data_IF_984640947890
#
_entry.id   IF_984640947890
#
_cell.length_a   1.000
_cell.length_b   1.000
_cell.length_c   1.000
_cell.angle_alpha   90.00
_cell.angle_beta   90.00
_cell.angle_gamma   90.00
#
_symmetry.space_group_name_H-M   'P 1'
#
loop_
_entity.id
_entity.type
_entity.pdbx_description
1 polymer ?
#
# COMPACT_ATOMS: atom_id res chain seq x y z
N UNK A 1 24.69 6.29 5.65
CA UNK A 1 25.21 6.62 4.64
C UNK A 1 24.16 6.29 4.28
N UNK A 2 23.45 8.00 3.49
CA UNK A 2 21.77 7.79 2.93
C UNK A 2 21.93 7.13 2.12
N UNK A 3 20.61 6.64 2.33
CA UNK A 3 20.34 5.44 0.36
C UNK A 3 20.67 5.97 -0.40
N UNK A 4 20.36 7.47 -0.73
CA UNK A 4 20.95 8.43 -1.97
C UNK A 4 22.49 8.35 -2.49
N UNK A 5 23.23 8.14 -1.18
CA UNK A 5 24.72 8.28 -1.56
C UNK A 5 25.02 6.38 -1.92
N UNK A 6 24.24 5.24 -1.47
CA UNK A 6 24.54 4.21 -1.75
C UNK A 6 23.74 4.05 -3.27
N UNK A 7 22.76 4.47 -3.48
CA UNK A 7 22.47 4.46 -4.96
C UNK A 7 23.08 5.24 -6.15
N UNK A 8 23.82 6.46 -5.72
CA UNK A 8 24.90 6.66 -6.52
C UNK A 8 26.11 6.28 -6.57
N UNK A 9 26.38 5.66 -5.67
CA UNK A 9 27.86 4.78 -5.78
C UNK A 9 27.88 3.53 -6.17
N UNK A 10 26.54 2.63 -6.41
CA UNK A 10 26.52 1.17 -6.69
C UNK A 10 25.25 1.35 -8.09
N UNK A 11 25.55 1.05 -9.08
CA UNK A 11 24.84 0.40 -10.11
C UNK A 11 24.45 -0.91 -10.00
N UNK A 12 23.23 -0.94 -8.66
CA UNK A 12 23.01 -2.44 -8.92
C UNK A 12 21.68 -2.53 -7.79
N UNK A 13 21.30 -3.27 -7.71
CA UNK A 13 20.06 -3.83 -6.44
C UNK A 13 20.79 -3.06 -4.79
N UNK A 14 19.85 -2.39 -4.16
CA UNK A 14 20.23 -2.33 -2.93
C UNK A 14 18.78 -1.91 -1.93
N UNK A 15 17.62 -2.77 -2.35
CA UNK A 15 16.41 -2.82 -2.00
C UNK A 15 15.86 -3.97 -2.35
N UNK A 16 14.77 -4.21 -2.10
CA UNK A 16 13.88 -5.35 -2.62
C UNK A 16 12.65 -4.58 -3.71
N UNK A 17 12.80 -4.91 -4.97
CA UNK A 17 12.03 -4.19 -5.07
C UNK A 17 10.82 -5.12 -5.50
N UNK A 18 9.55 -5.20 -5.98
CA UNK A 18 8.55 -6.49 -6.23
C UNK A 18 8.79 -7.32 -6.35
N UNK A 19 9.38 -7.39 -8.00
CA UNK A 19 10.20 -8.73 -8.32
C UNK A 19 11.33 -9.55 -7.26
N UNK A 20 11.93 -9.03 -6.54
CA UNK A 20 13.13 -9.18 -5.97
C UNK A 20 12.85 -9.83 -4.62
N UNK A 21 11.46 -9.07 -4.05
CA UNK A 21 10.38 -9.34 -2.67
C UNK A 21 9.25 -10.59 -3.13
N UNK A 22 9.11 -10.53 -4.05
CA UNK A 22 8.53 -12.01 -4.75
C UNK A 22 9.13 -13.16 -4.95
N UNK A 23 10.39 -12.99 -5.19
CA UNK A 23 11.50 -14.05 -5.19
C UNK A 23 11.98 -14.55 -3.65
N UNK A 24 12.25 -13.70 -3.16
CA UNK A 24 12.91 -13.78 -1.77
C UNK A 24 11.59 -14.31 -0.86
N UNK A 25 10.22 -14.30 -1.40
CA UNK A 25 9.15 -14.89 -0.60
C UNK A 25 9.06 -16.58 -0.94
N UNK A 26 9.33 -16.61 -2.31
CA UNK A 26 9.25 -18.07 -2.86
C UNK A 26 10.38 -18.81 -2.09
N UNK A 27 11.21 -18.33 -1.95
CA UNK A 27 12.61 -19.11 -1.37
C UNK A 27 12.12 -19.47 -0.03
N UNK A 28 11.43 -18.39 0.84
CA UNK A 28 11.54 -18.57 2.27
C UNK A 28 10.00 -19.30 2.62
N UNK A 29 8.96 -19.13 1.84
CA UNK A 29 7.91 -20.41 2.06
C UNK A 29 7.69 -21.58 1.51
N UNK A 30 9.29 -21.89 0.65
CA UNK A 30 9.72 -23.30 -0.16
C UNK A 30 10.50 -23.50 1.89
N UNK A 31 11.19 -23.22 2.18
CA UNK A 31 12.09 -23.18 3.42
C UNK A 31 11.04 -23.68 4.40
N UNK A 32 9.99 -22.64 4.81
CA UNK A 32 8.90 -22.49 5.65
C UNK A 32 8.47 -24.08 5.49
N UNK A 33 7.78 -24.57 4.06
CA UNK A 33 7.39 -25.78 3.68
C UNK A 33 8.44 -27.08 4.15
N UNK A 34 9.51 -27.05 4.45
CA UNK A 34 10.35 -27.96 4.38
C UNK A 34 10.87 -28.17 5.88
N UNK A 35 10.13 -27.22 6.84
CA UNK A 35 10.58 -27.10 8.46
C UNK A 35 12.31 -26.52 8.74
N UNK A 36 12.52 -25.20 7.87
CA UNK A 36 13.71 -24.85 7.86
C UNK A 36 13.30 -23.51 8.15
N UNK A 37 14.13 -22.54 9.13
CA UNK A 37 14.10 -21.48 8.98
C UNK A 37 14.16 -20.71 8.07
N UNK A 38 13.01 -19.80 8.17
CA UNK A 38 13.05 -18.23 7.02
C UNK A 38 14.79 -17.53 7.21
N UNK A 39 15.39 -17.17 5.67
CA UNK A 39 16.52 -15.96 5.83
C UNK A 39 16.12 -14.69 6.15
N UNK A 40 16.69 -14.17 6.48
CA UNK A 40 16.33 -12.83 6.82
C UNK A 40 17.13 -11.65 5.67
N UNK A 41 16.52 -11.16 4.90
CA UNK A 41 17.29 -10.36 4.15
C UNK A 41 18.11 -9.52 4.80
N UNK A 42 19.71 -9.22 3.54
CA UNK A 42 20.81 -8.80 4.65
C UNK A 42 21.25 -8.06 2.89
N UNK A 43 21.24 -6.83 3.41
CA UNK A 43 21.58 -5.50 2.72
C UNK A 43 23.13 -5.85 1.97
N UNK A 44 24.14 -6.38 2.53
CA UNK A 44 25.66 -6.42 1.83
C UNK A 44 25.05 -7.59 1.02
N UNK A 45 24.31 -8.97 1.41
CA UNK A 45 23.82 -9.77 -0.07
C UNK A 45 23.09 -9.63 -0.77
N UNK A 46 22.28 -8.72 -0.83
CA UNK A 46 21.35 -7.98 -1.80
C UNK A 46 22.27 -7.36 -2.58
N UNK A 47 22.95 -5.95 -2.04
CA UNK A 47 24.04 -5.80 -2.71
C UNK A 47 25.14 -6.34 -3.75
N UNK A 48 25.44 -7.67 -3.09
CA UNK A 48 25.97 -8.15 -3.73
C UNK A 48 25.74 -9.29 -5.23
N UNK A 49 24.21 -9.55 -4.61
CA UNK A 49 23.74 -10.08 -5.37
C UNK A 49 23.05 -8.79 -6.83
N UNK A 50 23.04 -7.51 -6.46
CA UNK A 50 22.52 -7.09 -8.06
C UNK A 50 23.71 -6.64 -8.00
N UNK A 51 24.48 -6.02 -8.45
CA UNK A 51 26.04 -6.27 -8.88
C UNK A 51 26.46 -7.60 -9.87
N UNK A 52 26.23 -8.41 -8.76
CA UNK A 52 26.51 -9.97 -10.04
C UNK A 52 25.14 -9.46 -11.27
N UNK A 53 23.93 -9.40 -10.85
CA UNK A 53 22.84 -9.01 -11.72
C UNK A 53 23.29 -8.56 -13.07
N UNK A 54 23.53 -7.29 -12.59
CA UNK A 54 24.12 -5.90 -13.36
C UNK A 54 25.31 -6.15 -14.35
N UNK A 55 26.38 -6.90 -13.79
CA UNK A 55 27.68 -7.15 -14.16
C UNK A 55 27.62 -8.00 -15.75
N UNK A 56 26.96 -9.17 -14.93
CA UNK A 56 26.33 -10.19 -15.81
C UNK A 56 25.28 -10.06 -17.22
N UNK A 57 24.14 -9.21 -16.77
CA UNK A 57 23.57 -8.56 -17.71
C UNK A 57 23.82 -7.42 -19.11
N UNK A 58 25.24 -6.98 -18.09
CA UNK A 58 25.57 -5.64 -18.81
C UNK A 58 26.84 -5.92 -20.20
N UNK A 59 27.69 -7.21 -19.26
CA UNK A 59 29.06 -7.49 -19.76
C UNK A 59 29.13 -8.82 -20.68
N UNK A 60 28.52 -9.52 -20.36
CA UNK A 60 28.23 -11.03 -20.46
C UNK A 60 26.94 -10.86 -21.32
N UNK A 61 25.81 -10.62 -21.14
CA UNK A 61 24.23 -11.59 -21.74
C UNK A 61 24.37 -12.87 -21.63
N UNK A 62 23.05 -13.21 -21.30
CA UNK A 62 22.53 -14.78 -20.88
C UNK A 62 23.15 -15.55 -21.97
N UNK A 63 23.54 -15.59 -23.19
CA UNK A 63 23.42 -16.08 -24.62
C UNK A 63 24.80 -16.50 -24.52
N UNK A 64 25.80 -15.80 -24.26
CA UNK A 64 27.10 -16.02 -24.02
C UNK A 64 27.45 -16.55 -22.68
N UNK A 65 26.81 -16.17 -21.42
CA UNK A 65 27.08 -16.47 -20.17
C UNK A 65 27.03 -18.55 -19.93
N UNK A 66 25.82 -18.67 -20.91
CA UNK A 66 25.75 -20.26 -21.07
C UNK A 66 27.22 -20.83 -22.08
N UNK A 67 28.04 -20.38 -22.53
CA UNK A 67 28.88 -21.09 -23.58
C UNK A 67 30.11 -20.27 -23.38
N UNK A 68 30.65 -19.53 -22.64
CA UNK A 68 31.76 -17.82 -22.13
C UNK A 68 32.77 -18.51 -21.26
N UNK A 69 33.69 -18.19 -21.40
CA UNK A 69 34.90 -17.99 -20.30
C UNK A 69 34.84 -16.66 -20.31
N UNK A 70 34.45 -16.11 -19.49
CA UNK A 70 34.71 -14.37 -18.49
C UNK A 70 36.13 -13.90 -18.22
N UNK A 71 35.92 -12.84 -19.28
CA UNK A 71 37.44 -12.55 -18.38
C UNK A 71 37.43 -11.32 -17.25
N UNK A 72 38.70 -11.86 -16.42
CA UNK A 72 38.63 -10.66 -15.51
C UNK A 72 38.78 -9.30 -15.53
N UNK A 73 38.04 -8.93 -14.86
CA UNK A 73 38.13 -7.10 -15.11
C UNK A 73 39.13 -6.80 -14.29
N UNK A 74 39.62 -5.62 -14.96
CA UNK A 74 40.70 -4.44 -14.50
C UNK A 74 40.63 -3.49 -13.35
N UNK A 75 39.44 -3.72 -12.89
CA UNK A 75 39.23 -3.21 -11.42
C UNK A 75 38.21 -3.81 -10.47
N UNK A 76 38.64 -3.36 -9.30
CA UNK A 76 37.74 -4.94 -8.12
C UNK A 76 36.42 -4.28 -8.38
N UNK A 77 35.39 -5.16 -8.34
CA UNK A 77 33.93 -5.06 -8.30
C UNK A 77 33.77 -5.76 -6.60
N UNK A 78 32.59 -5.43 -6.57
CA UNK A 78 31.56 -6.49 -5.35
C UNK A 78 31.72 -7.58 -5.90
N UNK A 79 31.09 -7.75 -7.22
CA UNK A 79 30.85 -9.34 -7.94
C UNK A 79 32.25 -9.77 -7.47
N UNK A 80 33.10 -9.60 -7.65
CA UNK A 80 34.48 -10.59 -7.17
C UNK A 80 34.58 -10.98 -6.08
N UNK A 81 33.76 -10.89 -5.20
CA UNK A 81 33.90 -11.12 -3.60
C UNK A 81 33.30 -12.82 -3.83
N UNK A 82 31.92 -12.54 -4.63
CA UNK A 82 31.84 -14.61 -4.59
C UNK A 82 32.48 -15.13 -4.88
N UNK A 83 33.15 -14.69 -6.34
CA UNK A 83 34.11 -15.96 -6.80
C UNK A 83 35.46 -16.93 -6.01
N UNK A 84 35.27 -16.23 -4.99
CA UNK A 84 36.31 -17.20 -4.12
C UNK A 84 38.09 -16.81 -4.12
N UNK A 85 38.21 -15.38 -5.15
CA UNK A 85 39.38 -14.62 -5.22
C UNK A 85 39.49 -14.10 -3.10
N UNK A 86 38.15 -14.21 -2.62
CA UNK A 86 38.64 -13.49 -1.13
C UNK A 86 39.55 -12.78 -0.79
N UNK A 87 39.07 -11.04 -1.28
CA UNK A 87 39.80 -10.26 -0.35
C UNK A 87 41.02 -9.52 -0.96
N UNK A 88 40.84 -9.28 -1.97
CA UNK A 88 41.88 -8.72 -2.63
C UNK A 88 41.90 -7.31 -1.83
N UNK A 89 43.23 -6.25 -1.76
CA UNK A 89 42.60 -5.29 -0.77
C UNK A 89 41.84 -4.14 -1.24
N UNK A 90 41.61 -3.93 -2.44
CA UNK A 90 40.66 -3.06 -3.60
C UNK A 90 39.05 -3.53 -3.05
N UNK A 91 38.91 -5.32 -2.94
CA UNK A 91 37.27 -5.20 -2.73
C UNK A 91 37.18 -4.68 -1.21
N UNK A 92 37.86 -5.22 -0.21
CA UNK A 92 37.66 -5.05 1.00
C UNK A 92 37.90 -3.58 1.77
N UNK A 93 38.77 -2.79 0.57
CA UNK A 93 38.40 -1.67 0.71
C UNK A 93 37.17 -0.32 0.30
N UNK A 94 36.85 -1.40 -0.88
CA UNK A 94 35.22 -0.80 -1.09
C UNK A 94 34.42 -1.18 -0.33
N UNK A 95 33.93 -2.60 0.28
CA UNK A 95 33.24 -2.71 1.41
C UNK A 95 33.70 -1.63 2.70
N UNK A 96 34.89 -2.04 2.67
CA UNK A 96 34.97 -0.85 4.17
C UNK A 96 34.80 0.59 3.91
N UNK A 97 34.61 1.24 2.67
CA UNK A 97 34.03 2.56 2.55
C UNK A 97 32.91 2.94 2.25
N UNK A 98 31.68 1.57 2.20
CA UNK A 98 30.62 1.34 1.52
C UNK A 98 30.19 0.88 3.40
N UNK A 99 30.59 0.73 4.54
CA UNK A 99 30.57 0.35 5.44
C UNK A 99 29.44 -1.43 5.63
N UNK A 100 29.64 -1.60 4.33
CA UNK A 100 28.95 -3.43 4.56
C UNK A 100 29.93 -4.22 5.13
N UNK A 101 29.03 -5.21 5.70
CA UNK A 101 30.00 -6.54 6.25
C UNK A 101 29.96 -7.60 5.11
N UNK A 102 31.56 -8.18 5.41
CA UNK A 102 31.23 -9.66 4.48
C UNK A 102 31.05 -11.07 5.12
N UNK A 103 29.75 -11.52 4.78
CA UNK A 103 30.05 -13.00 5.03
C UNK A 103 31.15 -13.78 5.20
N UNK A 104 31.14 -14.76 5.87
CA UNK A 104 32.42 -15.63 6.22
C UNK A 104 32.26 -16.25 4.90
N UNK A 105 30.73 -17.00 4.74
CA UNK A 105 30.80 -18.27 3.59
C UNK A 105 29.87 -17.24 2.38
N UNK A 106 29.75 -17.71 0.90
CA UNK A 106 28.62 -17.42 0.64
C UNK A 106 28.00 -18.36 -0.34
N UNK A 107 26.81 -18.85 -0.73
CA UNK A 107 26.56 -19.74 -1.90
C UNK A 107 25.76 -18.53 -2.66
N UNK A 108 25.77 -19.05 -4.25
CA UNK A 108 24.91 -18.83 -5.10
C UNK A 108 23.50 -19.43 -5.88
N UNK A 109 22.71 -19.02 -6.49
CA UNK A 109 22.11 -19.07 -6.94
C UNK A 109 21.69 -17.96 -8.15
N UNK A 110 21.95 -18.46 -9.47
CA UNK A 110 21.89 -17.55 -10.94
C UNK A 110 20.71 -18.31 -12.02
N UNK A 111 19.74 -17.22 -12.86
CA UNK A 111 19.05 -17.60 -13.20
C UNK A 111 18.96 -16.53 -14.69
N UNK A 112 18.97 -16.98 -15.89
CA UNK A 112 18.28 -16.11 -16.68
C UNK A 112 17.45 -16.05 -17.09
N UNK A 113 16.50 -14.34 -17.12
CA UNK A 113 14.80 -14.49 -17.38
C UNK A 113 14.77 -14.20 -18.78
N UNK A 114 14.91 -15.58 -19.70
CA UNK A 114 14.26 -15.44 -21.17
C UNK A 114 12.97 -15.53 -21.26
N UNK A 115 12.10 -16.12 -20.61
CA UNK A 115 10.78 -16.67 -20.59
C UNK A 115 10.07 -16.35 -19.27
N UNK A 116 10.49 -16.14 -18.03
CA UNK A 116 10.18 -16.38 -16.90
C UNK A 116 9.72 -15.66 -15.90
N UNK A 117 8.90 -15.19 -14.90
CA UNK A 117 8.44 -14.27 -13.87
C UNK A 117 9.77 -14.48 -12.66
N UNK A 118 10.28 -13.78 -12.35
CA UNK A 118 11.44 -13.86 -11.19
C UNK A 118 11.10 -14.90 -9.94
N UNK A 119 10.04 -14.67 -9.65
CA UNK A 119 9.29 -15.70 -8.68
C UNK A 119 9.07 -17.24 -8.60
N UNK A 120 8.30 -17.99 -9.22
CA UNK A 120 7.97 -19.13 -9.40
C UNK A 120 8.78 -19.79 -10.45
N UNK A 121 8.91 -19.41 -11.55
CA UNK A 121 9.71 -19.74 -12.44
C UNK A 121 11.19 -20.13 -12.23
N UNK A 122 12.11 -19.34 -11.63
CA UNK A 122 13.11 -19.10 -11.33
C UNK A 122 13.42 -20.47 -10.24
N UNK A 123 12.35 -20.22 -9.39
CA UNK A 123 12.74 -21.25 -8.32
C UNK A 123 12.46 -22.70 -8.80
N UNK A 124 11.19 -22.82 -9.62
CA UNK A 124 11.43 -24.29 -10.00
C UNK A 124 12.70 -25.03 -10.84
N UNK A 125 13.36 -23.88 -11.71
CA UNK A 125 14.57 -24.21 -12.35
C UNK A 125 16.04 -24.42 -11.77
N UNK A 126 15.67 -23.88 -10.37
CA UNK A 126 16.82 -24.22 -9.03
C UNK A 126 16.43 -24.98 -8.22
N UNK A 127 15.15 -25.81 -8.32
CA UNK A 127 14.72 -26.72 -7.80
C UNK A 127 15.26 -28.27 -8.42
N UNK A 128 15.43 -27.74 -9.75
CA UNK A 128 15.41 -28.99 -10.75
C UNK A 128 16.88 -29.21 -11.39
N UNK A 129 17.86 -28.24 -10.29
CA UNK A 129 19.44 -28.04 -10.55
C UNK A 129 20.01 -28.12 -9.47
N UNK A 130 20.84 -29.17 -8.87
CA UNK A 130 20.90 -29.96 -7.68
C UNK A 130 22.24 -29.20 -6.51
N UNK A 131 22.92 -28.56 -7.29
CA UNK A 131 23.79 -27.42 -6.90
C UNK A 131 22.89 -25.95 -6.05
N UNK A 132 21.96 -25.64 -7.13
CA UNK A 132 20.94 -24.72 -6.65
C UNK A 132 19.98 -24.73 -5.38
N UNK A 133 19.57 -26.44 -5.43
CA UNK A 133 18.64 -26.99 -4.51
C UNK A 133 19.41 -26.77 -3.32
N UNK A 134 20.79 -27.64 -3.28
CA UNK A 134 21.24 -27.16 -2.25
C UNK A 134 21.72 -25.85 -1.59
N UNK A 135 21.64 -25.34 -2.42
CA UNK A 135 21.69 -23.82 -1.41
C UNK A 135 20.30 -23.52 -0.99
N UNK A 136 19.16 -24.14 -1.35
CA UNK A 136 18.03 -23.03 -0.67
C UNK A 136 17.86 -24.37 0.48
N UNK A 137 18.03 -25.24 0.37
CA UNK A 137 17.87 -26.18 1.51
C UNK A 137 18.79 -25.80 2.45
N UNK A 138 20.31 -25.42 2.63
CA UNK A 138 20.72 -25.53 3.27
C UNK A 138 20.08 -24.80 4.83
N UNK A 139 20.94 -25.50 5.98
CA UNK A 139 20.64 -25.10 7.27
C UNK A 139 21.69 -23.94 7.82
N UNK A 140 22.62 -23.92 6.98
CA UNK A 140 23.75 -22.93 7.86
C UNK A 140 23.73 -21.52 7.78
N UNK A 141 22.89 -21.31 6.33
CA UNK A 141 22.53 -19.94 5.78
C UNK A 141 21.72 -19.27 7.12
N UNK A 142 22.69 -17.66 7.02
CA UNK A 142 22.12 -16.93 8.26
C UNK A 142 21.26 -15.88 7.52
N UNK A 143 21.60 -15.48 6.13
CA UNK A 143 20.69 -14.26 5.34
C UNK A 143 20.81 -14.47 4.23
N UNK A 144 19.90 -13.94 3.69
CA UNK A 144 19.56 -14.02 1.69
C UNK A 144 20.00 -12.78 1.49
N UNK A 145 19.94 -12.48 0.04
CA UNK A 145 20.23 -10.88 -0.86
C UNK A 145 19.83 -11.54 -1.82
N UNK A 146 18.70 -10.97 -2.81
CA UNK A 146 18.39 -11.04 -3.69
C UNK A 146 18.53 -10.30 -4.88
N UNK A 147 19.00 -10.18 -6.08
CA UNK A 147 19.24 -9.24 -7.00
C UNK A 147 18.66 -9.72 -8.63
N UNK A 148 17.95 -8.75 -9.24
CA UNK A 148 17.15 -9.02 -10.61
C UNK A 148 17.65 -7.55 -11.45
N UNK A 149 18.82 -7.72 -12.17
CA UNK A 149 19.30 -6.76 -12.92
C UNK A 149 18.98 -7.30 -14.67
N UNK A 150 18.02 -6.85 -15.48
CA UNK A 150 17.65 -6.90 -17.05
C UNK A 150 17.14 -8.30 -16.97
N UNK A 151 17.95 -9.42 -17.39
CA UNK A 151 17.50 -10.60 -18.21
C UNK A 151 18.07 -11.56 -17.21
N UNK A 152 18.61 -11.14 -15.84
CA UNK A 152 19.46 -11.85 -14.94
C UNK A 152 19.31 -11.49 -13.29
N UNK A 153 18.96 -13.35 -12.79
CA UNK A 153 18.70 -13.42 -11.86
C UNK A 153 19.78 -13.46 -10.69
N UNK A 154 20.00 -12.73 -9.72
CA UNK A 154 20.68 -13.81 -8.49
C UNK A 154 20.27 -13.75 -7.00
N UNK A 155 20.50 -15.47 -6.32
CA UNK A 155 20.70 -15.19 -4.67
C UNK A 155 21.48 -15.56 -4.85
N UNK A 156 21.93 -14.69 -3.40
CA UNK A 156 23.01 -15.22 -2.47
C UNK A 156 22.79 -15.41 -1.22
N UNK A 157 23.20 -16.08 -0.97
CA UNK A 157 23.50 -16.87 0.63
C UNK A 157 24.37 -16.63 1.27
N UNK A 158 24.40 -16.08 2.99
CA UNK A 158 25.50 -15.82 3.64
C UNK A 158 25.50 -16.63 4.86
N UNK A 159 26.89 -16.64 5.44
CA UNK A 159 26.97 -17.03 6.94
C UNK A 159 27.93 -15.83 7.57
N UNK A 160 27.52 -15.18 8.97
CA UNK A 160 27.94 -14.31 9.27
C UNK A 160 28.58 -14.66 10.37
N UNK A 161 29.88 -14.10 11.00
CA UNK A 161 30.39 -14.10 12.44
C UNK A 161 29.45 -13.24 13.56
N UNK A 162 28.55 -12.04 13.30
CA UNK A 162 27.36 -11.75 13.93
C UNK A 162 26.20 -11.45 13.12
N UNK A 163 25.48 -12.52 13.47
CA UNK A 163 24.08 -12.98 12.72
C UNK A 163 23.33 -11.54 13.21
N UNK A 164 23.39 -10.98 14.12
CA UNK A 164 22.55 -9.58 14.94
C UNK A 164 22.92 -8.10 14.48
N UNK A 165 24.03 -7.69 14.53
CA UNK A 165 24.82 -6.61 13.46
C UNK A 165 24.54 -6.72 12.45
N UNK A 166 24.11 -7.56 11.47
CA UNK A 166 24.75 -7.61 10.34
C UNK A 166 23.82 -7.59 9.01
N UNK A 167 22.26 -7.53 9.31
CA UNK A 167 20.99 -7.40 8.61
C UNK A 167 20.61 -5.62 8.54
N UNK A 168 21.01 -5.36 8.23
CA UNK A 168 20.73 -3.83 7.82
C UNK A 168 19.49 -3.81 7.56
N UNK A 169 18.30 -3.26 7.33
CA UNK A 169 17.03 -3.14 6.88
C UNK A 169 16.91 -3.10 5.87
N UNK A 170 16.98 -3.96 4.82
CA UNK A 170 16.88 -3.80 3.53
C UNK A 170 15.43 -3.23 2.73
N UNK A 171 15.77 -2.13 2.32
CA UNK A 171 14.46 -1.25 1.76
C UNK A 171 13.59 -2.21 1.48
N UNK A 172 11.99 -2.37 1.22
CA UNK A 172 11.33 -2.36 0.14
C UNK A 172 10.70 -1.39 -0.50
N UNK A 173 10.82 -1.24 -1.80
CA UNK A 173 10.68 -0.65 -2.77
C UNK A 173 9.13 -0.89 -3.83
N UNK A 174 8.24 0.04 -3.53
CA UNK A 174 6.90 -0.42 -4.37
C UNK A 174 7.52 0.19 -6.30
N UNK A 175 6.36 0.45 -6.90
CA UNK A 175 6.51 1.16 -7.62
C UNK A 175 5.43 2.12 -7.99
N UNK A 176 5.02 2.67 -9.19
CA UNK A 176 4.14 3.49 -9.79
C UNK A 176 2.84 3.24 -10.58
N UNK A 177 2.72 1.77 -9.49
CA UNK A 177 1.10 0.96 -10.05
C UNK A 177 0.77 0.44 -8.52
N UNK A 178 -0.59 -0.02 -8.68
CA UNK A 178 -1.13 -0.28 -7.25
C UNK A 178 -0.66 -1.83 -7.15
N UNK A 179 -0.06 -2.05 -6.16
CA UNK A 179 0.53 -3.23 -5.78
C UNK A 179 -0.12 -3.99 -4.65
N UNK A 180 0.18 -5.16 -3.99
CA UNK A 180 0.01 -5.73 -2.86
C UNK A 180 1.19 -6.29 -2.61
N UNK A 181 1.79 -5.91 -1.58
CA UNK A 181 3.04 -5.83 -0.42
C UNK A 181 3.24 -6.41 0.28
N UNK A 182 3.28 -7.59 0.52
CA UNK A 182 3.69 -8.72 1.00
C UNK A 182 5.06 -8.22 2.25
N UNK A 183 5.11 -7.91 3.05
CA UNK A 183 6.44 -7.62 3.92
C UNK A 183 6.98 -8.48 4.68
N UNK A 184 8.20 -8.94 4.94
CA UNK A 184 9.19 -9.74 5.77
C UNK A 184 8.37 -10.01 7.38
N UNK A 185 8.87 -10.80 7.78
CA UNK A 185 8.96 -11.48 9.11
C UNK A 185 9.95 -10.48 10.26
N UNK A 186 10.54 -9.40 9.66
CA UNK A 186 11.77 -8.94 10.44
C UNK A 186 11.33 -7.34 10.34
N UNK A 187 11.87 -6.60 11.02
CA UNK A 187 11.69 -4.68 10.93
C UNK A 187 11.79 -4.26 9.18
N UNK A 188 11.37 -4.12 8.82
CA UNK A 188 11.27 -3.40 7.37
C UNK A 188 11.02 -1.87 7.29
N UNK A 189 11.68 -1.60 6.04
CA UNK A 189 11.15 -0.22 5.57
C UNK A 189 10.82 -0.10 4.04
N UNK A 190 9.36 -0.22 4.00
CA UNK A 190 8.52 0.54 3.29
C UNK A 190 8.67 1.59 2.40
N UNK A 191 8.83 1.55 0.50
CA UNK A 191 8.05 2.73 0.11
C UNK A 191 7.67 2.59 -1.10
N UNK A 192 6.19 2.37 -0.75
CA UNK A 192 5.51 2.19 -1.62
C UNK A 192 5.35 2.77 -3.10
N UNK A 193 5.39 4.05 -2.94
CA UNK A 193 5.82 5.08 -3.92
C UNK A 193 4.48 5.60 -4.60
N UNK A 194 4.12 5.02 -5.74
CA UNK A 194 2.99 5.49 -6.50
C UNK A 194 1.87 4.63 -6.95
N UNK A 195 0.43 4.75 -6.48
CA UNK A 195 -0.32 3.82 -7.14
C UNK A 195 -1.41 3.43 -6.04
N UNK A 196 -2.96 2.56 -5.92
CA UNK A 196 -2.97 2.40 -4.91
C UNK A 196 -2.58 1.38 -4.42
N UNK A 197 -1.71 1.37 -2.96
CA UNK A 197 -1.46 -0.29 -2.44
C UNK A 197 -1.48 -0.71 -0.91
N UNK A 198 -1.45 -2.23 -1.45
CA UNK A 198 -2.30 -2.95 -0.14
C UNK A 198 -0.96 -3.62 0.70
N UNK A 199 -0.55 -3.23 1.43
CA UNK A 199 0.97 -3.70 2.06
C UNK A 199 0.08 -4.36 3.79
N UNK A 200 0.91 -5.34 3.22
CA UNK A 200 0.33 -6.50 5.21
C UNK A 200 1.30 -7.58 5.17
N UNK A 201 1.28 -8.10 6.13
CA UNK A 201 2.45 -9.01 6.93
C UNK A 201 3.04 -8.25 8.19
N UNK A 202 2.98 -6.95 8.50
CA UNK A 202 3.47 -6.30 9.39
C UNK A 202 3.83 -6.44 10.47
N UNK A 203 4.91 -6.64 10.74
CA UNK A 203 5.89 -6.58 12.28
C UNK A 203 6.22 -5.61 13.06
N UNK A 204 6.95 -5.74 14.21
CA UNK A 204 7.28 -4.92 14.96
C UNK A 204 8.53 -4.49 14.83
N UNK A 205 8.43 -2.72 13.66
CA UNK A 205 9.43 -2.07 13.92
C UNK A 205 9.09 -1.87 12.33
N UNK A 206 8.12 -2.44 11.72
CA UNK A 206 7.88 -1.96 10.61
C UNK A 206 8.03 -0.10 10.01
N UNK A 207 8.85 0.12 8.91
CA UNK A 207 8.04 1.75 8.54
C UNK A 207 7.18 1.64 7.29
N UNK A 208 6.19 2.06 7.03
CA UNK A 208 5.16 2.09 5.76
C UNK A 208 5.53 3.77 5.12
N UNK A 209 5.79 4.10 4.09
CA UNK A 209 5.57 5.14 3.51
C UNK A 209 4.93 4.71 2.41
N UNK A 210 3.68 4.44 2.31
CA UNK A 210 2.11 4.24 0.77
C UNK A 210 3.11 5.64 -0.06
N UNK A 211 3.02 6.54 -0.13
CA UNK A 211 3.18 7.83 -0.80
C UNK A 211 2.02 8.19 -1.45
N UNK A 212 1.65 8.45 -3.26
CA UNK A 212 1.02 8.93 -4.32
C UNK A 212 0.12 7.85 -3.84
N UNK A 213 -1.17 8.26 -3.62
CA UNK A 213 -2.31 7.46 -4.21
C UNK A 213 -3.38 7.16 -2.86
N UNK A 214 -3.77 6.03 -3.08
CA UNK A 214 -5.20 5.62 -2.00
C UNK A 214 -3.75 4.54 -1.12
N UNK A 215 -3.84 4.23 -0.51
CA UNK A 215 -2.52 3.09 0.00
C UNK A 215 -3.41 2.15 1.58
N UNK A 216 -3.14 1.31 1.88
CA UNK A 216 -3.97 0.68 2.59
C UNK A 216 -3.19 -0.53 3.46
N UNK A 217 -2.76 -0.43 4.71
CA UNK A 217 -2.36 -1.26 5.71
C UNK A 217 -3.50 -2.55 6.16
N UNK A 218 -2.84 -3.66 6.20
CA UNK A 218 -4.13 -4.54 6.82
C UNK A 218 -3.09 -5.17 8.32
N UNK A 219 -3.66 -5.22 9.36
CA UNK A 219 -3.38 -5.84 10.78
C UNK A 219 -4.74 -6.58 11.09
N UNK A 220 -3.87 -7.68 12.14
CA UNK A 220 -4.69 -9.02 12.36
C UNK A 220 -5.88 -8.93 13.54
N UNK A 221 -5.28 -7.51 14.19
CA UNK A 221 -6.84 -7.43 15.34
C UNK A 221 -7.59 -6.57 14.70
N UNK A 222 -8.99 -6.34 16.22
CA UNK A 222 -9.38 -5.69 15.95
C UNK A 222 -8.88 -3.87 16.03
N UNK A 223 -9.92 -3.48 15.67
CA UNK A 223 -9.43 -1.73 16.19
C UNK A 223 -8.93 -1.22 17.25
N UNK A 224 -10.08 -1.83 18.47
CA UNK A 224 -10.07 -1.57 19.46
C UNK A 224 -8.62 -1.97 20.53
N UNK A 225 -8.43 -3.20 19.81
CA UNK A 225 -6.70 -3.81 20.53
C UNK A 225 -5.87 -3.08 19.76
N UNK A 226 -5.68 -1.78 19.24
CA UNK A 226 -4.84 -0.57 18.87
C UNK A 226 -4.67 0.35 19.64
N UNK A 227 -3.57 1.14 19.04
CA UNK A 227 -3.77 2.92 19.63
C UNK A 227 -3.06 3.62 18.31
N UNK A 228 -3.45 4.38 17.98
CA UNK A 228 -2.69 5.29 17.04
C UNK A 228 -2.65 6.53 17.66
N UNK A 229 -0.95 7.04 17.22
CA UNK A 229 -0.75 8.20 17.60
C UNK A 229 0.15 8.90 16.82
N UNK A 230 -0.14 10.49 16.57
CA UNK A 230 0.91 11.05 15.24
C UNK A 230 2.33 11.23 15.98
N UNK A 231 3.04 11.37 15.03
CA UNK A 231 4.66 11.47 15.79
C UNK A 231 5.15 12.29 14.74
N UNK A 232 5.82 13.16 14.84
CA UNK A 232 7.40 14.35 14.33
C UNK A 232 8.07 13.49 14.11
N UNK A 233 8.75 13.18 13.40
CA UNK A 233 10.16 12.86 12.83
C UNK A 233 10.73 13.75 12.73
N UNK A 234 12.50 13.30 13.06
CA UNK A 234 13.43 14.46 13.33
C UNK A 234 13.96 15.36 11.86
N UNK A 235 13.23 15.19 10.78
CA UNK A 235 13.52 15.40 9.41
C UNK A 235 12.43 16.59 9.13
N UNK A 236 11.23 16.35 10.90
CA UNK A 236 9.67 17.55 10.32
C UNK A 236 8.93 16.64 10.30
N UNK A 237 9.04 15.39 9.04
CA UNK A 237 8.12 15.05 8.44
C UNK A 237 6.73 13.98 9.54
N UNK A 238 5.64 14.14 9.31
CA UNK A 238 4.49 13.41 10.47
C UNK A 238 4.16 12.53 9.72
N UNK A 239 4.35 11.80 10.67
CA UNK A 239 4.20 10.05 10.87
C UNK A 239 3.15 9.70 11.93
N UNK A 240 2.50 8.53 11.85
CA UNK A 240 1.85 7.98 12.97
C UNK A 240 2.39 6.22 13.81
N UNK A 241 2.30 6.49 14.49
CA UNK A 241 2.81 4.92 14.69
C UNK A 241 1.58 4.60 15.74
N UNK A 242 1.07 3.16 14.63
CA UNK A 242 0.25 2.07 15.26
C UNK A 242 0.98 0.99 16.70
N UNK A 243 0.43 1.15 17.86
CA UNK A 243 1.00 0.08 18.43
C UNK A 243 -0.45 -1.08 18.45
N UNK A 244 0.12 -1.96 18.69
CA UNK A 244 -0.90 -3.06 18.85
C UNK A 244 -0.43 -4.75 19.05
N UNK A 245 -0.83 -6.05 18.38
CA UNK A 245 -0.70 -7.34 18.33
C UNK A 245 0.41 -7.28 17.25
N UNK A 246 0.83 -6.36 16.13
CA UNK A 246 2.17 -6.31 15.36
C UNK A 246 3.31 -5.73 16.21
N UNK A 247 3.10 -5.15 17.01
CA UNK A 247 3.95 -4.38 17.71
C UNK A 247 3.80 -3.17 17.53
N UNK A 248 4.97 -2.56 17.33
CA UNK A 248 4.98 -1.03 16.48
C UNK A 248 4.93 -0.83 15.24
N UNK A 249 4.17 -0.25 14.61
CA UNK A 249 4.64 -0.05 12.82
C UNK A 249 4.58 1.83 12.83
N UNK A 250 5.25 2.15 12.44
CA UNK A 250 4.88 3.50 12.04
C UNK A 250 4.64 3.76 10.50
N UNK A 251 3.40 4.05 10.01
CA UNK A 251 2.97 5.03 9.25
C UNK A 251 2.49 6.48 8.51
N UNK A 252 3.23 6.77 6.89
CA UNK A 252 2.73 7.91 6.40
C UNK A 252 2.44 7.49 5.11
N UNK A 253 1.90 8.53 4.53
CA UNK A 253 0.44 8.77 3.54
C UNK A 253 -0.05 7.06 3.47
N UNK A 254 -0.55 7.12 3.96
CA UNK A 254 -1.32 5.50 3.98
C UNK A 254 -2.50 5.95 5.08
N UNK A 255 -3.96 6.07 3.61
CA UNK A 255 -5.21 6.74 3.54
C UNK A 255 -6.16 5.79 4.55
N UNK A 256 -5.88 4.10 4.22
CA UNK A 256 -6.72 3.35 5.65
C UNK A 256 -5.66 2.26 6.09
N UNK A 257 -6.52 1.67 7.19
CA UNK A 257 -6.14 0.77 8.34
C UNK A 257 -6.67 0.01 8.44
N UNK A 258 -6.63 -1.25 7.58
CA UNK A 258 -7.77 -2.32 7.31
C UNK A 258 -7.68 -3.56 8.87
N UNK A 259 -8.62 -3.25 9.64
CA UNK A 259 -8.49 -4.34 10.95
C UNK A 259 -9.54 -5.42 10.41
N UNK A 260 -9.32 -6.20 11.41
CA UNK A 260 -10.29 -7.55 11.24
C UNK A 260 -11.40 -7.22 11.75
N UNK A 261 -12.07 -6.58 11.84
CA UNK A 261 -13.73 -5.88 12.37
C UNK A 261 -14.01 -4.55 11.32
N UNK A 262 -12.79 -3.86 10.78
CA UNK A 262 -13.49 -2.96 10.09
C UNK A 262 -12.32 -2.27 9.61
N UNK A 263 -12.31 -0.92 8.77
CA UNK A 263 -11.39 -0.36 7.89
C UNK A 263 -11.66 0.92 8.38
N UNK A 264 -10.60 1.67 8.95
CA UNK A 264 -10.52 3.24 9.53
C UNK A 264 -9.75 3.95 8.72
N UNK A 265 -10.07 5.11 8.21
CA UNK A 265 -9.76 6.22 7.09
C UNK A 265 -8.61 6.77 8.59
N UNK A 266 -7.40 6.41 8.31
CA UNK A 266 -6.20 7.25 8.60
C UNK A 266 -5.11 8.50 8.67
N UNK A 267 -6.18 9.02 7.20
CA UNK A 267 -5.26 10.05 6.68
C UNK A 267 -5.32 11.54 8.03
N UNK A 268 -6.17 11.26 8.65
CA UNK A 268 -5.99 12.64 9.84
C UNK A 268 -5.58 12.50 11.46
N UNK A 269 -4.95 11.47 11.56
CA UNK A 269 -4.20 10.88 12.80
C UNK A 269 -4.62 11.60 14.26
N UNK A 270 -5.94 11.73 14.53
CA UNK A 270 -6.66 12.03 15.59
C UNK A 270 -7.08 13.64 15.90
N UNK A 271 -7.15 14.62 14.60
CA UNK A 271 -7.20 16.06 14.65
C UNK A 271 -8.44 16.52 13.69
N UNK A 272 -8.50 15.97 12.68
CA UNK A 272 -9.93 16.72 11.91
C UNK A 272 -9.76 16.07 10.51
N UNK A 273 -10.98 15.19 10.65
CA UNK A 273 -11.72 13.91 9.20
C UNK A 273 -11.66 15.03 8.40
N UNK A 274 -10.92 14.70 7.38
CA UNK A 274 -11.78 15.12 5.99
C UNK A 274 -12.78 14.11 5.53
N UNK A 275 -13.63 14.88 6.57
CA UNK A 275 -14.82 14.35 7.03
C UNK A 275 -16.26 13.46 6.54
N UNK A 276 -15.65 12.98 5.49
CA UNK A 276 -16.56 12.44 4.61
C UNK A 276 -16.89 10.82 4.50
N UNK A 277 -16.04 9.95 5.27
CA UNK A 277 -16.02 8.56 4.84
C UNK A 277 -17.12 8.43 6.49
N UNK A 278 -17.10 9.25 7.44
CA UNK A 278 -18.40 8.76 8.20
C UNK A 278 -18.57 9.97 8.65
N UNK A 279 -20.05 10.27 8.54
CA UNK A 279 -20.56 11.88 8.75
C UNK A 279 -21.25 11.81 10.00
N UNK A 280 -20.66 12.08 10.91
CA UNK A 280 -21.22 11.88 12.50
C UNK A 280 -22.72 12.78 12.84
N UNK A 281 -22.55 13.58 12.15
CA UNK A 281 -24.10 14.49 11.82
C UNK A 281 -24.70 14.02 11.10
N UNK A 282 -25.01 13.71 9.74
CA UNK A 282 -26.14 12.69 9.30
C UNK A 282 -25.76 11.27 9.53
N UNK A 283 -25.17 10.79 10.47
CA UNK A 283 -25.68 9.37 10.99
C UNK A 283 -26.79 9.34 11.73
N UNK A 284 -26.01 10.62 13.28
CA UNK A 284 -27.06 10.67 14.26
C UNK A 284 -28.20 11.62 13.83
N UNK A 285 -28.27 12.55 12.96
CA UNK A 285 -29.68 13.36 12.64
C UNK A 285 -30.30 11.97 12.21
N UNK A 286 -30.14 10.98 11.04
CA UNK A 286 -30.77 9.78 10.30
C UNK A 286 -30.98 8.79 11.60
N UNK A 287 -30.22 8.91 12.17
CA UNK A 287 -30.42 7.48 13.35
C UNK A 287 -30.50 7.87 15.28
N UNK A 288 -31.31 8.64 15.38
CA UNK A 288 -32.25 9.51 16.57
C UNK A 288 -32.01 8.81 17.92
N UNK A 289 -31.95 7.12 17.37
CA UNK A 289 -32.29 5.90 18.48
C UNK A 289 -31.06 5.96 18.63
N UNK A 290 -29.87 5.48 18.02
CA UNK A 290 -28.19 5.72 18.00
C UNK A 290 -27.79 6.63 18.54
N UNK A 291 -28.07 8.37 18.09
CA UNK A 291 -27.23 9.43 19.15
C UNK A 291 -28.11 9.53 20.81
N UNK A 292 -29.33 9.00 20.82
CA UNK A 292 -29.63 8.98 22.16
C UNK A 292 -28.49 7.83 23.09
N UNK A 293 -28.50 6.75 22.41
CA UNK A 293 -27.25 5.26 22.94
C UNK A 293 -25.99 5.80 22.83
N UNK A 294 -25.88 6.45 22.40
CA UNK A 294 -24.39 7.69 22.71
C UNK A 294 -24.56 8.43 23.74
N UNK A 295 -25.23 9.22 23.59
CA UNK A 295 -25.47 10.49 24.89
C UNK A 295 -25.90 9.41 25.89
N UNK A 296 -26.57 8.38 25.81
CA UNK A 296 -26.99 7.60 27.24
C UNK A 296 -25.66 6.59 27.72
N UNK A 297 -24.66 6.69 27.08
CA UNK A 297 -23.00 6.08 27.55
C UNK A 297 -23.49 4.44 27.12
N UNK A 298 -24.30 3.55 26.25
CA UNK A 298 -24.75 2.44 26.20
C UNK A 298 -23.61 2.14 24.97
N UNK A 299 -23.67 2.99 23.90
CA UNK A 299 -22.23 2.90 23.34
C UNK A 299 -21.48 3.91 22.81
N UNK A 300 -20.08 3.63 22.59
CA UNK A 300 -19.05 4.49 22.76
C UNK A 300 -19.07 5.72 21.68
N UNK A 301 -19.67 5.24 20.56
CA UNK A 301 -19.71 6.41 19.44
C UNK A 301 -20.19 5.93 18.35
N UNK A 302 -20.85 7.01 17.65
CA UNK A 302 -21.92 6.66 16.60
C UNK A 302 -20.96 6.19 15.14
N UNK A 303 -19.74 5.95 14.81
CA UNK A 303 -19.30 5.74 14.08
C UNK A 303 -18.94 4.15 14.84
N UNK A 304 -18.89 3.78 16.06
CA UNK A 304 -18.68 2.52 16.67
C UNK A 304 -19.73 1.73 16.35
N UNK A 305 -20.64 2.40 16.77
CA UNK A 305 -22.37 1.58 16.08
C UNK A 305 -22.59 1.36 14.80
N UNK A 306 -21.97 2.12 13.82
CA UNK A 306 -22.04 1.77 12.63
C UNK A 306 -21.09 0.72 12.35
N UNK A 307 -20.07 0.29 12.76
CA UNK A 307 -19.53 -0.97 12.35
C UNK A 307 -19.85 -2.11 12.78
N UNK A 308 -20.50 -1.81 14.22
CA UNK A 308 -20.62 -2.97 14.95
C UNK A 308 -21.65 -3.74 14.74
N UNK A 309 -23.11 -2.52 14.29
CA UNK A 309 -24.42 -3.13 14.09
C UNK A 309 -24.76 -2.15 12.64
N UNK A 310 -24.37 -1.08 12.12
CA UNK A 310 -25.30 -0.33 11.10
C UNK A 310 -25.06 -0.66 9.87
N UNK A 311 -23.81 -1.22 9.45
CA UNK A 311 -22.65 -2.04 8.88
C UNK A 311 -23.92 -2.85 7.95
N UNK A 312 -24.19 -3.90 9.00
CA UNK A 312 -25.55 -5.16 8.82
C UNK A 312 -26.44 -5.28 8.27
N UNK A 313 -27.01 -3.18 9.41
CA UNK A 313 -28.42 -3.08 9.40
C UNK A 313 -29.11 -2.33 7.67
N UNK A 314 -27.95 -2.30 7.22
CA UNK A 314 -27.95 -1.67 5.52
C UNK A 314 -27.83 0.23 6.13
N UNK A 315 -27.60 0.79 7.12
CA UNK A 315 -27.54 1.74 7.51
C UNK A 315 -26.52 2.76 6.21
N UNK A 316 -26.59 4.10 6.04
CA UNK A 316 -25.83 4.81 5.29
C UNK A 316 -24.54 5.47 6.63
N UNK A 317 -23.49 5.19 6.05
CA UNK A 317 -22.82 5.87 7.34
C UNK A 317 -22.34 7.79 7.38
N UNK A 318 -23.12 8.22 5.51
CA UNK A 318 -22.37 9.20 5.29
C UNK A 318 -23.21 9.90 4.07
N UNK A 319 -23.36 11.05 3.27
CA UNK A 319 -24.39 11.16 2.31
C UNK A 319 -23.92 10.93 1.07
N UNK A 320 -22.62 10.69 1.05
CA UNK A 320 -21.50 10.36 -0.40
C UNK A 320 -22.08 8.78 -0.62
N UNK A 321 -22.45 8.04 0.69
CA UNK A 321 -22.78 6.86 0.26
C UNK A 321 -24.12 6.11 0.47
N UNK A 322 -24.80 5.65 -0.31
CA UNK A 322 -26.05 5.22 -0.13
C UNK A 322 -26.29 3.31 -0.56
N UNK A 323 -26.35 2.58 0.49
CA UNK A 323 -26.22 1.21 0.69
C UNK A 323 -27.34 0.53 -0.52
N UNK A 324 -28.58 1.03 -0.16
CA UNK A 324 -29.50 0.40 -0.95
C UNK A 324 -29.51 0.90 -2.24
N UNK A 325 -28.93 2.08 -2.80
CA UNK A 325 -28.60 2.06 -3.96
C UNK A 325 -27.64 1.65 -4.67
N UNK A 326 -26.35 0.89 -4.08
CA UNK A 326 -24.91 0.46 -4.44
C UNK A 326 -25.72 -0.84 -4.46
N UNK A 327 -26.00 -1.27 -3.99
CA UNK A 327 -26.34 -2.98 -3.68
C UNK A 327 -27.17 -3.19 -4.62
N UNK A 328 -28.25 -2.74 -5.19
CA UNK A 328 -29.22 -2.83 -6.62
C UNK A 328 -28.37 -2.19 -7.74
N UNK A 329 -27.34 -2.12 -8.18
CA UNK A 329 -26.39 -1.65 -8.65
C UNK A 329 -25.60 -2.46 -9.10
N UNK A 330 -25.00 -3.60 -7.87
CA UNK A 330 -23.61 -3.91 -7.71
C UNK A 330 -24.29 -5.62 -6.97
N UNK A 331 -25.16 -6.48 -7.87
CA UNK A 331 -25.64 -7.35 -7.81
C UNK A 331 -24.03 -8.82 -7.38
N UNK A 332 -23.02 -8.61 -7.54
CA UNK A 332 -22.21 -9.31 -7.45
C UNK A 332 -21.61 -8.90 -6.24
N UNK A 333 -21.52 -7.99 -5.48
CA UNK A 333 -21.37 -7.45 -4.17
C UNK A 333 -22.34 -8.47 -3.33
N UNK A 334 -23.64 -8.33 -3.56
CA UNK A 334 -24.75 -8.94 -3.06
C UNK A 334 -24.26 -10.34 -2.85
N UNK A 335 -23.93 -11.07 -4.17
CA UNK A 335 -23.23 -12.40 -3.84
C UNK A 335 -21.77 -12.57 -3.33
N UNK A 336 -21.21 -11.91 -3.51
CA UNK A 336 -19.80 -11.68 -2.54
C UNK A 336 -20.29 -11.78 -0.77
N UNK A 337 -21.19 -10.70 -0.51
CA UNK A 337 -21.48 -10.76 0.73
C UNK A 337 -22.13 -12.06 1.30
N UNK A 338 -23.20 -12.55 0.75
CA UNK A 338 -23.58 -13.89 0.33
C UNK A 338 -22.76 -15.08 0.76
N UNK A 339 -21.63 -15.05 0.11
CA UNK A 339 -20.52 -15.85 0.06
C UNK A 339 -19.64 -15.75 1.89
N UNK A 340 -19.61 -14.36 2.08
CA UNK A 340 -18.51 -13.90 3.14
C UNK A 340 -17.79 -13.46 2.93
N UNK A 341 -17.44 -12.97 1.33
CA UNK A 341 -16.08 -12.83 1.02
C UNK A 341 -15.81 -11.45 1.06
N UNK A 342 -17.27 -10.31 0.81
CA UNK A 342 -16.68 -8.89 1.59
C UNK A 342 -17.79 -8.97 2.47
N UNK A 343 -16.97 -8.18 3.83
CA UNK A 343 -18.10 -8.26 4.96
C UNK A 343 -18.93 -7.32 4.28
N UNK A 344 -18.91 -6.16 3.98
CA UNK A 344 -20.36 -4.90 3.75
C UNK A 344 -20.23 -4.25 2.40
N UNK A 345 -21.53 -3.83 1.95
CA UNK A 345 -21.35 -2.56 0.64
C UNK A 345 -20.37 -1.38 1.07
N UNK A 346 -20.48 -0.67 1.96
CA UNK A 346 -19.38 0.31 2.13
C UNK A 346 -17.80 -0.36 2.61
N UNK A 347 -17.69 -1.01 3.05
CA UNK A 347 -16.56 -1.62 3.07
C UNK A 347 -15.51 -2.17 1.77
N UNK A 348 -16.71 -2.67 0.47
CA UNK A 348 -15.94 -2.85 -0.64
C UNK A 348 -16.10 -1.35 -1.47
N UNK A 349 -17.21 -0.48 -1.05
CA UNK A 349 -16.77 0.75 -1.74
C UNK A 349 -15.51 1.01 -1.70
N UNK A 350 -14.98 1.70 -0.23
CA UNK A 350 -13.84 2.12 0.49
C UNK A 350 -12.85 1.20 -0.33
N UNK A 351 -12.58 0.14 -0.06
CA UNK A 351 -11.54 -0.44 -0.53
C UNK A 351 -10.94 -0.99 -2.28
N UNK A 352 -12.48 -1.20 -3.10
CA UNK A 352 -12.21 -1.50 -4.17
C UNK A 352 -13.41 -0.81 -4.86
N UNK A 353 -14.44 -0.64 -4.93
CA UNK A 353 -15.48 0.24 -5.35
C UNK A 353 -15.11 1.33 -6.33
N UNK A 354 -14.96 2.55 -5.58
CA UNK A 354 -14.65 4.13 -5.83
C UNK A 354 -12.80 3.42 -7.20
N UNK A 355 -12.63 2.36 -7.16
CA UNK A 355 -11.12 2.26 -7.62
C UNK A 355 -11.88 1.50 -9.25
N UNK A 356 -13.13 0.97 -8.87
CA UNK A 356 -13.49 -0.02 -9.76
C UNK A 356 -14.74 0.94 -10.82
N UNK A 357 -14.54 2.06 -10.25
CA UNK A 357 -15.63 3.13 -11.58
C UNK A 357 -17.30 2.81 -10.79
N UNK A 358 -17.28 2.38 -9.86
CA UNK A 358 -18.44 2.17 -9.53
C UNK A 358 -19.18 3.76 -8.48
N UNK A 359 -20.46 3.44 -8.88
CA UNK A 359 -21.40 5.10 -7.92
C UNK A 359 -21.51 4.65 -6.79
N UNK A 360 -21.23 5.39 -5.32
CA UNK A 360 -21.82 5.65 -4.31
C UNK A 360 -23.17 5.71 -4.21
N UNK A 361 -23.96 6.72 -5.07
CA UNK A 361 -25.25 6.89 -4.80
C UNK A 361 -25.53 7.56 -6.14
N UNK A 362 -26.58 8.11 -5.98
CA UNK A 362 -27.16 8.55 -7.46
C UNK A 362 -26.88 9.74 -8.06
N UNK A 363 -26.63 10.62 -6.88
CA UNK A 363 -26.21 12.13 -7.05
C UNK A 363 -23.89 11.81 -7.55
N UNK A 364 -23.77 11.25 -7.72
CA UNK A 364 -22.09 10.95 -8.27
C UNK A 364 -22.15 9.88 -9.31
N UNK A 365 -21.80 10.23 -10.32
CA UNK A 365 -21.67 9.76 -11.44
C UNK A 365 -20.14 9.62 -11.69
N UNK A 366 -19.11 8.14 -11.04
CA UNK A 366 -17.09 8.55 -11.63
C UNK A 366 -17.52 8.76 -13.24
N UNK A 367 -18.09 7.92 -13.94
CA UNK A 367 -17.87 8.11 -15.32
C UNK A 367 -17.37 9.47 -15.77
N UNK A 368 -19.16 10.17 -15.43
CA UNK A 368 -19.60 11.44 -16.31
C UNK A 368 -18.80 13.04 -15.12
N UNK A 369 -17.92 12.51 -14.06
CA UNK A 369 -17.37 13.03 -13.39
C UNK A 369 -15.63 13.12 -14.11
N UNK A 370 -15.52 12.08 -14.38
CA UNK A 370 -14.00 12.02 -14.98
C UNK A 370 -13.89 12.46 -16.36
N UNK A 371 -15.22 12.29 -17.31
CA UNK A 371 -15.27 12.64 -18.77
C UNK A 371 -15.17 14.59 -19.07
N UNK A 372 -16.19 15.28 -17.53
CA UNK A 372 -16.40 16.16 -17.53
C UNK A 372 -14.78 17.40 -16.55
N UNK A 373 -14.16 16.46 -16.35
CA UNK A 373 -12.60 16.88 -15.50
C UNK A 373 -11.38 15.98 -16.09
N UNK A 374 -11.26 16.38 -17.30
CA UNK A 374 -10.21 15.72 -17.69
C UNK A 374 -8.65 16.11 -17.10
N UNK A 375 -8.56 16.95 -16.44
CA UNK A 375 -7.19 17.33 -15.52
C UNK A 375 -7.09 16.33 -13.97
N UNK A 376 -8.49 15.74 -13.32
CA UNK A 376 -8.49 14.97 -12.67
C UNK A 376 -8.49 13.18 -13.28
N UNK A 377 -8.97 13.04 -14.35
CA UNK A 377 -8.65 12.03 -14.75
C UNK A 377 -7.31 12.25 -14.76
N UNK A 378 -6.54 12.78 -15.44
CA UNK A 378 -5.23 12.50 -15.58
C UNK A 378 -4.76 12.44 -14.09
N UNK A 379 -4.80 13.43 -13.55
CA UNK A 379 -4.15 13.30 -12.10
C UNK A 379 -4.48 11.86 -10.79
N UNK A 380 -5.35 11.15 -11.49
CA UNK A 380 -5.51 9.66 -11.14
C UNK A 380 -4.77 8.84 -11.84
N UNK A 381 -4.64 8.90 -12.95
CA UNK A 381 -3.57 8.17 -14.04
C UNK A 381 -1.98 8.31 -13.51
N UNK A 382 -1.87 9.45 -12.86
CA UNK A 382 -0.33 9.64 -12.36
C UNK A 382 -0.48 9.79 -11.11
N UNK A 383 -1.53 8.80 -10.45
CA UNK A 383 -1.46 8.29 -9.01
C UNK A 383 -1.19 10.15 -7.86
N UNK A 384 -1.35 10.98 -8.09
CA UNK A 384 -1.80 12.31 -7.35
C UNK A 384 -3.12 12.13 -6.75
N UNK A 385 -4.03 11.54 -7.30
CA UNK A 385 -5.30 11.82 -6.60
C UNK A 385 -6.07 10.31 -6.70
N UNK A 386 -6.30 9.28 -5.44
CA UNK A 386 -6.54 8.00 -5.23
C UNK A 386 -8.19 7.58 -6.30
N UNK A 387 -8.60 8.48 -5.80
CA UNK A 387 -10.04 8.58 -6.74
C UNK A 387 -10.79 9.82 -7.43
N UNK A 388 -12.03 9.27 -8.16
CA UNK A 388 -12.62 10.27 -8.48
C UNK A 388 -13.58 10.96 -7.09
N UNK A 389 -13.98 10.11 -6.90
CA UNK A 389 -15.36 10.39 -5.75
C UNK A 389 -14.23 11.33 -4.42
N UNK A 390 -12.84 11.33 -4.07
CA UNK A 390 -11.98 11.52 -3.20
C UNK A 390 -11.80 12.79 -3.65
N UNK A 391 -11.56 13.16 -5.00
CA UNK A 391 -11.64 14.19 -5.71
C UNK A 391 -12.57 15.54 -5.61
N UNK A 392 -13.49 15.03 -5.97
CA UNK A 392 -15.07 15.25 -5.76
C UNK A 392 -15.52 15.94 -4.41
N UNK A 393 -15.14 14.96 -3.41
CA UNK A 393 -15.11 15.56 -1.65
C UNK A 393 -14.03 16.45 -1.24
N UNK A 394 -12.99 16.16 -1.34
CA UNK A 394 -11.93 17.27 -1.35
C UNK A 394 -11.89 18.55 -1.71
N UNK A 395 -12.29 18.14 -2.94
CA UNK A 395 -11.98 19.71 -3.71
C UNK A 395 -13.03 20.19 -4.47
N UNK A 396 -13.60 18.97 -5.64
CA UNK A 396 -14.08 19.32 -6.54
C UNK A 396 -15.82 19.68 -6.34
N UNK A 397 -16.41 19.64 -5.10
CA UNK A 397 -17.87 20.22 -4.56
C UNK A 397 -17.37 21.79 -4.03
N UNK A 398 -15.99 22.23 -3.94
CA UNK A 398 -16.46 23.31 -3.57
C UNK A 398 -15.58 23.87 -4.91
N UNK A 399 -14.90 23.60 -5.63
CA UNK A 399 -14.83 23.87 -7.23
C UNK A 399 -15.96 24.57 -7.77
N UNK A 400 -17.19 24.01 -7.36
CA UNK A 400 -18.48 23.62 -8.17
C UNK A 400 -18.51 22.90 -9.62
N UNK A 401 -17.69 22.34 -9.48
CA UNK A 401 -17.39 21.05 -10.53
C UNK A 401 -18.89 19.88 -10.19
N UNK A 402 -19.70 19.63 -11.44
CA UNK A 402 -21.00 19.02 -11.12
C UNK A 402 -20.05 17.42 -11.73
N UNK A 403 -20.99 16.55 -10.57
CA UNK A 403 -20.34 15.39 -10.04
C UNK A 403 -21.68 14.50 -11.05
N UNK A 404 -22.86 15.57 -11.82
CA UNK A 404 -23.94 14.17 -12.34
C UNK A 404 -24.86 16.07 -12.56
N UNK A 405 -25.85 15.63 -13.45
CA UNK A 405 -26.94 15.94 -14.07
C UNK A 405 -28.09 15.99 -12.81
N UNK A 406 -28.10 15.37 -11.24
CA UNK A 406 -28.84 15.15 -10.00
C UNK A 406 -28.70 15.54 -9.33
N UNK A 407 -27.37 16.48 -9.33
CA UNK A 407 -27.57 17.35 -8.44
C UNK A 407 -25.98 18.15 -8.13
N UNK A 408 -25.97 19.86 -7.65
CA UNK A 408 -25.08 20.54 -7.52
C UNK A 408 -24.77 21.10 -6.09
N UNK A 409 -23.92 21.09 -5.35
CA UNK A 409 -23.70 21.53 -4.36
C UNK A 409 -23.66 22.97 -4.43
N UNK A 410 -23.26 23.78 -4.99
CA UNK A 410 -23.02 25.58 -5.32
C UNK A 410 -24.45 25.86 -6.08
N UNK A 411 -25.22 25.33 -6.60
CA UNK A 411 -26.09 25.62 -7.42
C UNK A 411 -27.32 25.14 -5.77
N UNK A 412 -27.27 24.09 -5.25
CA UNK A 412 -27.88 23.84 -3.64
C UNK A 412 -27.90 24.62 -3.06
N UNK A 413 -26.48 25.37 -1.92
CA UNK A 413 -26.47 26.38 -1.42
C UNK A 413 -26.52 27.72 -1.69
N UNK A 414 -26.66 28.20 -2.74
CA UNK A 414 -27.14 29.51 -2.91
C UNK A 414 -28.10 29.74 -3.21
N UNK A 415 -29.22 28.53 -3.92
CA UNK A 415 -30.74 28.52 -3.77
C UNK A 415 -31.22 28.43 -1.93
N UNK A 416 -30.28 27.83 -1.59
CA UNK A 416 -30.81 27.57 -0.11
C UNK A 416 -29.86 28.27 0.89
N UNK A 417 -30.09 29.53 0.99
CA UNK A 417 -29.16 30.41 1.89
C UNK A 417 -29.11 29.84 3.61
N UNK A 418 -30.31 28.99 4.07
CA UNK A 418 -30.56 28.98 5.27
C UNK A 418 -29.79 28.07 5.19
N UNK A 419 -29.75 26.96 4.55
CA UNK A 419 -28.40 25.57 4.19
C UNK A 419 -27.45 26.03 3.95
N UNK A 420 -26.94 26.96 3.30
CA UNK A 420 -25.22 27.37 3.30
C UNK A 420 -25.25 27.90 4.63
N UNK A 421 -25.80 28.69 5.39
CA UNK A 421 -25.46 28.97 6.46
C UNK A 421 -25.10 27.90 7.48
N UNK A 422 -26.21 27.15 7.36
CA UNK A 422 -25.82 25.58 8.30
C UNK A 422 -24.73 24.89 8.21
N UNK A 423 -23.98 24.87 6.60
CA UNK A 423 -23.06 24.36 6.57
C UNK A 423 -21.64 25.15 6.98
N UNK A 424 -22.08 25.82 7.11
CA UNK A 424 -21.30 27.23 7.39
C UNK A 424 -20.64 27.11 8.48
N UNK A 425 -22.10 26.68 9.40
CA UNK A 425 -22.14 26.38 11.05
C UNK A 425 -21.50 24.96 11.23
N UNK A 426 -21.35 24.07 10.43
CA UNK A 426 -20.85 22.61 10.46
C UNK A 426 -21.91 21.80 11.06
N UNK A 427 -23.33 22.40 11.30
CA UNK A 427 -24.45 21.61 11.39
C UNK A 427 -24.97 20.12 10.69
N UNK A 428 -24.70 20.62 9.14
CA UNK A 428 -24.63 19.97 8.10
C UNK A 428 -22.95 19.90 7.10
N UNK A 429 -21.95 18.72 6.64
CA UNK A 429 -21.12 18.83 6.12
C UNK A 429 -21.55 19.10 5.02
N UNK A 430 -22.19 19.11 4.02
CA UNK A 430 -22.25 19.56 2.78
C UNK A 430 -24.13 19.99 2.41
N UNK A 431 -24.32 20.47 1.18
CA UNK A 431 -25.75 20.91 1.16
C UNK A 431 -26.51 19.40 0.51
N UNK A 432 -25.58 18.10 -0.20
CA UNK A 432 -26.05 17.17 -0.14
C UNK A 432 -26.32 16.40 1.39
N UNK A 433 -25.52 16.76 2.11
CA UNK A 433 -25.82 15.85 3.24
C UNK A 433 -27.67 16.50 4.06
N UNK A 434 -27.47 18.07 3.63
CA UNK A 434 -29.17 18.48 4.02
C UNK A 434 -30.25 17.83 2.94
N UNK A 435 -29.38 17.55 1.67
CA UNK A 435 -30.83 17.12 0.81
C UNK A 435 -31.17 16.28 1.01
N UNK A 436 -30.33 15.05 1.35
CA UNK A 436 -30.57 13.18 1.57
C UNK A 436 -31.17 13.57 3.00
N UNK A 437 -31.31 14.10 3.82
CA UNK A 437 -31.92 14.22 4.94
C UNK A 437 -33.03 15.16 5.22
N UNK A 438 -33.06 15.85 4.75
CA UNK A 438 -34.37 16.49 4.88
C UNK A 438 -34.60 17.45 3.62
N UNK A 439 -33.78 18.10 2.81
CA UNK A 439 -34.25 18.22 1.54
C UNK A 439 -35.40 17.82 0.36
N UNK A 440 -34.89 16.88 0.17
CA UNK A 440 -36.32 16.00 -0.64
C UNK A 440 -37.10 15.93 -0.22
N UNK A 441 -37.41 16.27 1.34
CA UNK A 441 -38.81 16.26 1.74
C UNK A 441 -39.35 17.13 1.86
N UNK A 442 -38.42 18.27 1.47
CA UNK A 442 -38.96 20.02 1.46
C UNK A 442 -39.49 20.29 0.48
N UNK A 443 -39.13 19.21 -0.62
CA UNK A 443 -38.90 19.80 -2.17
C UNK A 443 -38.17 20.80 -2.59
N UNK A 444 -37.11 20.75 -1.91
CA UNK A 444 -36.04 22.17 -2.61
C UNK A 444 -35.36 21.38 -3.72
N UNK A 445 -35.16 22.05 -4.89
CA UNK A 445 -34.53 21.66 -6.20
C UNK A 445 -32.69 21.39 -5.86
N UNK A 446 -32.50 20.16 -6.24
CA UNK A 446 -30.87 19.53 -6.01
C UNK A 446 -29.91 20.58 -7.50
N UNK A 447 -30.70 20.82 -7.90
CA UNK A 447 -30.14 21.16 -9.61
C UNK A 447 -30.41 21.97 -10.32
N UNK A 448 -30.19 23.13 -10.87
CA UNK A 448 -30.76 24.15 -12.17
C UNK A 448 -31.10 23.23 -13.33
N UNK A 449 -32.24 22.97 -13.18
CA UNK A 449 -32.95 21.71 -14.71
C UNK A 449 -33.19 22.61 -15.64
N UNK A 450 -32.85 24.04 -16.13
CA UNK A 450 -32.96 25.02 -16.73
C UNK A 450 -31.58 25.13 -17.58
N UNK A 451 -30.95 24.90 -16.82
CA UNK A 451 -29.04 25.66 -17.59
C UNK A 451 -28.74 24.15 -17.92
N UNK A 452 -28.80 23.11 -18.21
CA UNK A 452 -28.24 21.92 -18.88
C UNK A 452 -28.80 21.72 -20.30
N UNK A 453 -30.05 22.28 -20.90
CA UNK A 453 -30.26 22.31 -21.70
C UNK A 453 -30.35 23.22 -22.87
N UNK A 454 -29.55 24.32 -22.60
CA UNK A 454 -29.06 25.35 -22.95
C UNK A 454 -28.38 25.99 -24.09
#
# INVERSE_FOLDING_TARGET
MSIAALVTLLPGSNSLSIDELALYHAINDLRLAKGLTPLKPSLDLTILAGQHATDFDTNVGFVAWSNATVTARTVPSLHHWSDGQSYTAGVLALAASLKLTLPQSIGENAEGLLVANAGSDVLASWLAKPAMTSNLLAVNWDAVGIGIAGNMVYATFGTYTDKAAKTAVVPILGSNSGESIRTTAWADSIAASGGNDVIFGLTDGDRVDGGAGLDRITLSGTAASYKIAPVTAADGSTWAVITGAEGQISIHNVEYVEFADRVIDSSNWGENLTRIRFDDSFYGLRNVDVAAAVTGGAISSLEDHFWSFGVNEGRDPAAFFDTDYYLARNPDIVAAMAAGTVTSAFEHYLLFGQFEGRNPNAYFNTADYLELNPDVAAAISAGLVGSAIDHYLNFGRFEGRLATDQFSETFYLAQNPDVAAAVAAGVFESGLSHYRLVGQVEGRLPFDADGILG
#
